data_IF_226137782418
#
_entry.id   IF_226137782418
#
_cell.length_a   1.000
_cell.length_b   1.000
_cell.length_c   1.000
_cell.angle_alpha   90.00
_cell.angle_beta   90.00
_cell.angle_gamma   90.00
#
_symmetry.space_group_name_H-M   'P 1'
#
loop_
_entity.id
_entity.type
_entity.pdbx_description
1 polymer ?
#
# COMPACT_ATOMS: atom_id res chain seq x y z
N UNK A 1 -18.20 -13.19 18.72
CA UNK A 1 -16.87 -13.97 18.40
C UNK A 1 -15.86 -13.19 17.81
N UNK A 2 -15.25 -12.58 18.77
CA UNK A 2 -13.74 -11.91 17.71
C UNK A 2 -13.27 -12.81 16.97
N UNK A 3 -12.97 -12.11 15.73
CA UNK A 3 -12.29 -13.25 14.78
C UNK A 3 -10.91 -13.09 15.02
N UNK A 4 -10.37 -13.84 14.34
CA UNK A 4 -8.50 -14.11 14.78
C UNK A 4 -8.15 -12.65 13.82
N UNK A 5 -8.12 -12.13 14.72
CA UNK A 5 -6.76 -10.73 13.67
C UNK A 5 -5.62 -10.88 12.98
N UNK A 6 -5.30 -11.23 12.24
CA UNK A 6 -4.17 -12.01 11.35
C UNK A 6 -3.63 -11.02 10.09
N UNK A 7 -2.18 -10.71 10.30
CA UNK A 7 -1.71 -9.72 9.78
C UNK A 7 -0.31 -10.27 9.06
N UNK A 8 0.33 -9.98 7.58
CA UNK A 8 1.18 -10.84 7.61
C UNK A 8 1.96 -9.51 6.93
N UNK A 9 3.31 -9.59 6.77
CA UNK A 9 3.92 -8.57 5.58
C UNK A 9 4.41 -9.66 4.73
N UNK A 10 4.32 -9.46 3.50
CA UNK A 10 5.34 -10.05 2.51
C UNK A 10 6.60 -8.96 1.93
N UNK A 11 7.30 -9.29 1.67
CA UNK A 11 8.59 -8.45 1.19
C UNK A 11 9.49 -9.52 0.03
N UNK A 12 9.69 -8.84 -1.05
CA UNK A 12 10.38 -9.54 -2.18
C UNK A 12 11.33 -10.62 -1.57
N UNK A 13 11.56 -11.42 -2.26
CA UNK A 13 12.19 -12.94 -1.76
C UNK A 13 11.74 -13.53 -0.26
N UNK A 14 10.52 -12.85 0.54
CA UNK A 14 9.98 -13.70 1.01
C UNK A 14 8.68 -14.75 0.80
N UNK A 15 8.40 -15.54 1.38
CA UNK A 15 7.11 -16.15 1.30
C UNK A 15 6.34 -16.42 2.32
N UNK A 16 4.79 -15.80 2.76
CA UNK A 16 3.53 -16.34 3.24
C UNK A 16 4.24 -17.36 3.89
N UNK A 17 3.61 -17.52 5.14
CA UNK A 17 3.68 -18.89 5.86
C UNK A 17 2.81 -19.88 5.78
N UNK A 18 1.77 -19.29 4.63
CA UNK A 18 0.36 -19.97 4.04
C UNK A 18 0.24 -19.79 2.87
N UNK A 19 -0.13 -20.58 1.91
CA UNK A 19 -0.03 -21.11 0.49
C UNK A 19 -1.88 -20.47 0.48
N UNK A 20 -2.37 -20.83 1.39
CA UNK A 20 -4.28 -20.56 1.38
C UNK A 20 -4.18 -18.89 1.98
N UNK A 21 -4.41 -17.64 1.32
CA UNK A 21 -4.64 -16.87 1.34
C UNK A 21 -6.22 -16.11 1.30
N UNK A 22 -7.16 -17.01 1.55
CA UNK A 22 -8.53 -16.97 1.27
C UNK A 22 -8.96 -16.24 2.34
N UNK A 23 -9.65 -15.13 1.94
CA UNK A 23 -10.43 -13.92 2.91
C UNK A 23 -9.56 -13.14 3.59
N UNK A 24 -8.21 -13.04 2.93
CA UNK A 24 -7.25 -11.98 3.36
C UNK A 24 -7.62 -10.75 2.53
N UNK A 25 -7.56 -9.39 2.88
CA UNK A 25 -7.63 -8.25 2.51
C UNK A 25 -6.32 -7.99 1.92
N UNK A 26 -5.71 -7.81 0.74
CA UNK A 26 -4.77 -7.55 0.45
C UNK A 26 -3.73 -6.29 -0.23
N UNK A 27 -3.13 -5.59 0.57
CA UNK A 27 -3.01 -4.20 0.59
C UNK A 27 -1.29 -3.89 0.03
N UNK A 28 -1.16 -2.91 -1.09
CA UNK A 28 0.16 -2.85 -1.48
C UNK A 28 0.54 -1.58 -0.87
N UNK A 29 1.71 -1.36 -0.35
CA UNK A 29 2.28 -0.36 0.35
C UNK A 29 2.71 0.58 -0.71
N UNK A 30 2.53 1.14 -1.68
CA UNK A 30 3.15 2.26 -2.69
C UNK A 30 3.97 3.59 -2.06
N UNK A 31 4.88 3.86 -2.37
CA UNK A 31 5.40 5.32 -2.33
C UNK A 31 6.58 5.65 -1.81
N UNK A 32 7.50 6.48 -1.11
CA UNK A 32 8.58 6.61 -1.25
C UNK A 32 9.28 5.48 0.05
N UNK A 33 10.51 4.70 -0.94
CA UNK A 33 11.41 4.25 -0.35
C UNK A 33 12.16 4.86 -0.66
N UNK A 34 12.86 5.39 0.54
CA UNK A 34 14.63 6.20 0.91
C UNK A 34 15.33 5.57 1.31
N UNK A 35 15.49 4.31 0.99
CA UNK A 35 17.25 3.58 1.97
C UNK A 35 17.11 3.83 3.02
N UNK A 36 16.62 3.29 4.02
CA UNK A 36 16.74 4.28 5.44
C UNK A 36 16.93 5.57 6.02
N UNK A 37 16.93 6.41 4.68
CA UNK A 37 17.08 8.10 5.05
C UNK A 37 15.08 8.58 5.26
N UNK A 38 14.43 7.90 4.76
CA UNK A 38 13.39 8.70 5.45
C UNK A 38 12.70 7.50 6.56
N UNK A 39 11.48 8.14 7.64
CA UNK A 39 10.71 7.09 8.33
C UNK A 39 10.27 5.69 7.86
N UNK A 40 10.67 4.82 8.60
CA UNK A 40 9.86 3.39 7.65
C UNK A 40 8.24 3.07 7.84
N UNK A 41 7.74 4.37 7.25
CA UNK A 41 6.14 4.53 7.56
C UNK A 41 5.71 2.55 7.42
N UNK A 42 6.05 1.76 6.19
CA UNK A 42 5.56 0.51 5.91
C UNK A 42 5.74 -0.37 7.34
N UNK A 43 6.55 -0.62 8.49
CA UNK A 43 6.41 -1.00 9.27
C UNK A 43 5.18 -0.19 10.64
N UNK A 44 4.75 1.14 9.87
CA UNK A 44 3.41 1.44 10.68
C UNK A 44 3.01 1.48 10.50
N UNK A 45 2.29 1.13 9.30
CA UNK A 45 1.43 0.44 8.83
C UNK A 45 1.18 -0.75 9.04
N UNK A 46 2.54 -1.49 9.03
CA UNK A 46 1.92 -2.60 9.71
C UNK A 46 1.20 -3.09 10.73
N UNK A 47 2.11 -2.24 12.05
CA UNK A 47 1.40 -2.30 13.30
C UNK A 47 -0.56 -1.96 13.22
N UNK A 48 -0.48 -0.53 12.80
CA UNK A 48 -1.84 -0.20 12.25
C UNK A 48 -2.87 -1.17 11.91
N UNK A 49 -2.53 -2.24 11.02
CA UNK A 49 -2.78 -3.36 10.41
C UNK A 49 -2.98 -4.24 11.17
N UNK A 50 -2.25 -4.92 12.33
CA UNK A 50 -2.17 -5.58 13.02
C UNK A 50 -3.52 -5.64 14.43
N UNK A 51 -3.39 -3.73 14.72
CA UNK A 51 -4.26 -3.71 15.64
C UNK A 51 -5.74 -3.76 15.25
N UNK A 52 -6.04 -3.73 14.04
CA UNK A 52 -7.39 -3.74 13.64
C UNK A 52 -7.77 -5.37 13.02
N UNK A 53 -9.25 -5.61 13.61
CA UNK A 53 -10.23 -6.77 13.46
C UNK A 53 -9.88 -7.47 11.84
N UNK A 54 -9.28 -7.87 11.63
CA UNK A 54 -9.60 -8.97 10.41
C UNK A 54 -8.50 -9.57 9.90
N UNK A 55 -8.12 -9.56 8.45
CA UNK A 55 -7.23 -10.72 8.69
C UNK A 55 -6.41 -9.79 6.66
N UNK A 56 -5.41 -9.38 6.71
CA UNK A 56 -4.42 -8.29 5.85
C UNK A 56 -3.06 -9.21 5.92
N UNK A 57 -3.14 -9.09 4.23
CA UNK A 57 -1.12 -9.06 3.63
C UNK A 57 -1.46 -8.01 3.23
N UNK A 58 0.42 -7.33 3.73
CA UNK A 58 0.79 -5.98 3.23
C UNK A 58 1.85 -6.68 2.48
N UNK A 59 1.65 -6.23 1.29
CA UNK A 59 2.64 -6.21 0.17
C UNK A 59 3.78 -5.40 0.27
N UNK A 60 5.05 -5.23 0.88
CA UNK A 60 5.90 -4.14 1.29
C UNK A 60 6.82 -4.90 -0.29
N UNK A 61 7.17 -3.53 -0.85
CA UNK A 61 8.62 -3.23 -1.62
C UNK A 61 9.69 -3.33 -1.04
N UNK A 62 9.59 -2.94 0.60
CA UNK A 62 10.68 -2.49 1.14
C UNK A 62 11.73 -3.10 1.44
N UNK A 63 12.77 -3.91 0.62
CA UNK A 63 13.24 -4.80 0.99
C UNK A 63 14.72 -4.39 1.88
N UNK A 64 15.13 -4.77 2.89
CA UNK A 64 15.52 -4.70 3.88
C UNK A 64 17.60 -4.14 3.66
N UNK A 65 17.73 -5.14 2.87
CA UNK A 65 19.10 -5.18 1.91
C UNK A 65 18.93 -5.43 0.41
N UNK A 66 18.61 -4.09 -0.03
CA UNK A 66 18.52 -4.00 -1.45
C UNK A 66 20.13 -3.76 -2.55
N UNK A 67 20.20 -4.74 -3.04
CA UNK A 67 21.44 -4.55 -4.30
C UNK A 67 20.90 -4.77 -5.56
N UNK A 68 21.02 -3.55 -6.26
CA UNK A 68 20.30 -3.23 -7.51
C UNK A 68 21.74 -3.46 -8.28
N UNK A 69 22.66 -3.91 -7.80
CA UNK A 69 24.26 -4.32 -8.68
C UNK A 69 24.09 -5.77 -9.13
N UNK A 70 23.32 -6.69 -8.02
CA UNK A 70 22.82 -8.50 -8.39
C UNK A 70 22.20 -8.55 -9.51
N UNK A 71 23.13 -9.06 -10.76
CA UNK A 71 22.13 -9.61 -11.94
C UNK A 71 20.88 -9.75 -11.67
N UNK A 72 19.80 -9.45 -12.55
CA UNK A 72 18.75 -9.80 -12.75
C UNK A 72 17.47 -9.25 -11.20
N UNK A 73 18.19 -8.85 -10.36
CA UNK A 73 17.42 -8.19 -8.97
C UNK A 73 16.57 -7.07 -9.18
N UNK A 74 17.29 -6.06 -10.33
CA UNK A 74 16.23 -5.22 -10.77
C UNK A 74 14.80 -5.76 -11.39
N UNK A 75 15.16 -6.43 -12.40
CA UNK A 75 14.06 -7.18 -13.07
C UNK A 75 12.66 -7.93 -12.08
N UNK A 76 13.67 -8.30 -11.15
CA UNK A 76 12.72 -9.45 -10.34
C UNK A 76 11.70 -8.38 -9.51
N UNK A 77 12.52 -7.02 -8.93
CA UNK A 77 12.13 -6.21 -8.11
C UNK A 77 10.89 -5.51 -8.58
N UNK A 78 11.03 -4.71 -9.89
CA UNK A 78 10.23 -3.80 -10.37
C UNK A 78 8.66 -4.98 -11.18
N UNK A 79 9.55 -6.46 -11.47
CA UNK A 79 8.40 -7.32 -11.52
C UNK A 79 7.06 -7.79 -10.34
N UNK A 80 8.02 -8.00 -9.35
CA UNK A 80 7.17 -8.12 -7.89
C UNK A 80 6.50 -7.02 -7.88
N UNK A 81 6.91 -5.61 -7.81
CA UNK A 81 6.25 -4.58 -7.59
C UNK A 81 5.00 -4.79 -8.31
N UNK A 82 5.37 -4.69 -9.76
CA UNK A 82 3.77 -4.82 -10.89
C UNK A 82 2.90 -5.86 -10.19
N UNK A 83 3.04 -6.84 -10.21
CA UNK A 83 2.35 -8.05 -9.97
C UNK A 83 1.58 -8.17 -8.65
N UNK A 84 2.31 -7.36 -7.85
CA UNK A 84 1.89 -7.29 -6.35
C UNK A 84 0.64 -6.36 -6.55
N UNK A 85 1.32 -4.88 -7.09
CA UNK A 85 0.58 -3.84 -7.45
C UNK A 85 -0.99 -4.57 -7.99
N UNK A 86 -1.26 -5.16 -9.11
CA UNK A 86 -2.21 -5.90 -9.62
C UNK A 86 -2.96 -6.68 -8.93
N UNK A 87 -2.29 -7.55 -8.11
CA UNK A 87 -2.83 -8.66 -7.00
C UNK A 87 -3.72 -7.79 -5.88
N UNK A 88 -3.13 -6.68 -5.21
CA UNK A 88 -4.10 -5.85 -4.50
C UNK A 88 -5.27 -5.37 -4.93
N UNK A 89 -5.92 -5.80 -3.31
CA UNK A 89 -7.30 -5.40 -3.18
C UNK A 89 -7.40 -3.95 -2.97
N UNK A 90 -6.18 -3.11 -2.21
CA UNK A 90 -6.20 -1.79 -1.26
C UNK A 90 -4.75 -1.43 -2.40
N UNK A 91 -4.68 -0.31 -2.85
CA UNK A 91 -3.21 0.36 -2.54
C UNK A 91 -3.34 1.36 -2.13
N UNK A 92 -2.23 1.97 -0.77
CA UNK A 92 -2.34 2.61 -0.10
C UNK A 92 -0.64 3.11 -0.60
N UNK A 93 -1.11 4.65 -1.28
CA UNK A 93 0.22 5.02 -1.58
C UNK A 93 0.57 6.47 -0.64
N UNK A 94 1.85 6.67 -0.47
CA UNK A 94 2.22 7.62 0.21
C UNK A 94 3.51 8.17 -0.29
N UNK A 95 3.62 9.17 -0.52
CA UNK A 95 4.91 10.09 -1.17
C UNK A 95 5.00 11.81 -0.06
N UNK A 96 6.01 11.38 1.04
CA UNK A 96 6.89 11.94 1.68
C UNK A 96 7.50 13.71 0.74
N UNK A 97 7.37 14.51 1.58
CA UNK A 97 7.74 15.84 0.64
C UNK A 97 8.96 15.95 0.24
N UNK A 98 9.99 15.51 0.86
CA UNK A 98 11.55 15.49 0.48
C UNK A 98 12.00 14.83 -0.51
N UNK A 99 11.05 13.43 -0.88
CA UNK A 99 11.24 13.16 -2.06
C UNK A 99 11.37 13.63 -3.07
N UNK A 100 11.52 12.40 -4.52
CA UNK A 100 11.42 12.54 -5.81
C UNK A 100 10.30 11.37 -6.35
N UNK A 101 10.29 10.27 -5.57
CA UNK A 101 9.30 9.57 -5.82
C UNK A 101 9.05 9.62 -7.60
N UNK A 102 9.98 8.98 -8.23
CA UNK A 102 9.46 9.13 -9.67
C UNK A 102 8.62 8.01 -10.47
N UNK A 103 9.19 6.51 -9.54
CA UNK A 103 8.09 5.59 -9.99
C UNK A 103 7.35 4.99 -9.28
N UNK A 104 7.24 6.08 -8.14
CA UNK A 104 5.47 6.25 -7.74
C UNK A 104 4.93 6.86 -8.22
N UNK A 105 5.39 8.09 -9.13
CA UNK A 105 4.43 8.89 -10.16
C UNK A 105 3.89 8.00 -11.06
N UNK A 106 4.46 7.29 -11.75
CA UNK A 106 4.23 6.17 -12.67
C UNK A 106 3.45 5.01 -12.04
N UNK A 107 3.73 4.59 -11.03
CA UNK A 107 2.70 3.58 -10.39
C UNK A 107 1.35 4.35 -10.31
N UNK A 108 1.60 5.48 -9.66
CA UNK A 108 -0.17 6.81 -9.58
C UNK A 108 -0.76 6.43 -10.92
N UNK A 109 -0.23 6.78 -11.92
CA UNK A 109 -0.93 6.71 -13.26
C UNK A 109 -1.17 5.33 -13.96
N UNK A 110 -0.52 4.01 -13.42
CA UNK A 110 -1.32 2.85 -13.77
C UNK A 110 -2.17 2.43 -13.19
N UNK A 111 -2.57 3.19 -12.13
CA UNK A 111 -3.72 2.19 -10.97
C UNK A 111 -4.59 3.73 -10.96
N UNK A 112 -4.37 4.73 -11.46
CA UNK A 112 -5.62 5.91 -11.21
C UNK A 112 -7.07 5.75 -11.31
N UNK A 113 -7.06 4.99 -12.16
CA UNK A 113 -8.70 4.48 -12.44
C UNK A 113 -8.99 2.76 -12.18
N UNK A 114 -8.32 2.17 -11.30
CA UNK A 114 -8.48 0.96 -10.45
C UNK A 114 -9.74 1.24 -9.77
N UNK A 115 -10.04 2.40 -9.13
CA UNK A 115 -10.91 2.17 -8.10
C UNK A 115 -10.29 1.87 -6.60
N UNK A 116 -9.02 0.97 -6.45
CA UNK A 116 -8.68 0.30 -5.32
C UNK A 116 -7.59 1.61 -4.85
N UNK A 117 -6.85 2.80 -5.07
CA UNK A 117 -6.06 3.46 -4.75
C UNK A 117 -6.32 4.68 -4.16
N UNK A 118 -5.62 4.96 -2.94
CA UNK A 118 -5.96 6.02 -2.01
C UNK A 118 -4.50 6.30 -2.19
N UNK A 119 -4.17 8.42 -1.86
CA UNK A 119 -3.04 8.44 -2.16
C UNK A 119 -2.75 9.37 -0.92
N UNK A 120 -1.70 9.11 -0.20
CA UNK A 120 -1.41 10.65 0.62
C UNK A 120 -0.36 11.25 -0.12
N UNK A 121 -0.04 12.40 0.02
CA UNK A 121 1.33 13.28 -0.54
C UNK A 121 1.41 14.61 0.27
N UNK A 122 2.40 14.28 1.00
CA UNK A 122 2.61 16.00 2.07
C UNK A 122 2.86 16.72 1.06
N UNK A 123 1.91 18.21 1.63
CA UNK A 123 1.86 19.51 0.78
C UNK A 123 2.98 19.97 0.16
N UNK A 124 4.37 19.94 0.52
CA UNK A 124 5.38 19.85 0.05
C UNK A 124 6.44 19.59 -1.00
N UNK A 125 5.66 18.35 -1.45
CA UNK A 125 6.27 17.36 -2.57
C UNK A 125 6.35 18.23 -3.57
N UNK A 126 7.36 18.56 -4.44
CA UNK A 126 8.26 19.01 -5.54
C UNK A 126 7.28 19.10 -6.81
N UNK A 127 6.05 17.95 -7.22
CA UNK A 127 5.13 17.78 -7.98
C UNK A 127 3.71 17.64 -7.30
N UNK A 128 3.30 17.80 -5.89
CA UNK A 128 1.84 17.72 -5.04
C UNK A 128 1.30 18.17 -6.09
N UNK A 129 1.24 19.58 -6.51
CA UNK A 129 -0.13 20.33 -7.59
C UNK A 129 -0.33 18.89 -8.64
N UNK A 130 0.49 18.39 -9.39
CA UNK A 130 0.22 17.48 -10.44
C UNK A 130 -0.40 15.94 -9.89
N UNK A 131 0.20 16.02 -8.58
CA UNK A 131 -0.64 14.58 -7.81
C UNK A 131 -2.18 15.10 -7.59
N UNK A 132 -2.36 16.24 -6.98
CA UNK A 132 -3.34 17.09 -6.87
C UNK A 132 -4.85 17.02 -7.79
N UNK A 133 -4.63 17.78 -8.89
CA UNK A 133 -5.16 17.84 -9.91
C UNK A 133 -5.28 16.52 -10.46
N UNK A 134 -4.25 15.54 -10.56
CA UNK A 134 -4.64 13.98 -11.46
C UNK A 134 -5.61 13.03 -10.39
N UNK A 135 -5.49 13.31 -9.02
CA UNK A 135 -6.62 13.01 -8.34
C UNK A 135 -7.77 13.30 -8.04
N UNK A 136 -7.60 14.76 -8.56
CA UNK A 136 -9.51 14.98 -8.38
C UNK A 136 -9.96 14.77 -9.92
N UNK A 137 -8.59 14.71 -10.82
CA UNK A 137 -9.78 14.61 -12.35
C UNK A 137 -9.92 13.10 -12.75
N UNK A 138 -9.33 12.01 -11.63
CA UNK A 138 -9.75 10.23 -11.80
C UNK A 138 -10.51 10.19 -10.65
N UNK A 139 -11.00 11.02 -9.84
CA UNK A 139 -11.72 10.83 -8.65
C UNK A 139 -10.46 9.87 -7.46
N UNK A 140 -9.33 9.77 -7.30
CA UNK A 140 -8.56 9.34 -6.46
C UNK A 140 -8.91 10.36 -5.19
N UNK A 141 -9.25 9.47 -3.80
CA UNK A 141 -9.13 10.12 -3.16
C UNK A 141 -7.49 10.57 -2.53
N UNK A 142 -7.50 11.92 -2.35
CA UNK A 142 -5.91 12.63 -1.78
C UNK A 142 -5.98 13.13 -0.48
N UNK A 143 -4.52 12.86 0.68
CA UNK A 143 -5.12 13.29 1.87
C UNK A 143 -3.51 13.90 2.18
N UNK A 144 -3.44 14.58 2.66
CA UNK A 144 -1.89 15.77 3.04
C UNK A 144 -1.13 14.56 4.17
N UNK A 145 -1.77 13.91 4.95
CA UNK A 145 -1.14 12.80 5.78
C UNK A 145 -1.58 11.08 5.31
N UNK A 146 -0.42 10.91 5.97
CA UNK A 146 -0.80 9.07 5.92
C UNK A 146 -1.15 8.83 7.13
N UNK A 147 -1.83 9.33 7.99
CA UNK A 147 -2.74 8.95 9.34
C UNK A 147 -3.81 9.26 8.85
N UNK A 148 -4.13 10.51 8.28
CA UNK A 148 -5.88 10.91 7.95
C UNK A 148 -6.36 9.32 6.60
N UNK A 149 -5.39 9.18 5.59
CA UNK A 149 -5.42 7.83 4.52
C UNK A 149 -5.70 7.00 5.41
N UNK A 150 -5.03 6.09 6.47
CA UNK A 150 -5.16 4.89 7.28
C UNK A 150 -6.15 4.90 7.96
N UNK A 151 -6.94 6.04 8.50
CA UNK A 151 -8.34 6.48 8.60
C UNK A 151 -9.12 6.00 7.49
N UNK A 152 -9.27 6.72 6.95
CA UNK A 152 -10.57 6.31 5.64
C UNK A 152 -10.14 5.08 5.63
N UNK A 153 -9.25 4.60 4.85
CA UNK A 153 -8.63 2.91 5.11
C UNK A 153 -9.66 2.03 5.74
N UNK A 154 -9.16 2.32 7.08
CA UNK A 154 -10.02 1.51 8.07
C UNK A 154 -11.47 1.25 8.12
N UNK A 155 -12.16 2.94 7.86
CA UNK A 155 -13.49 2.62 7.89
C UNK A 155 -13.96 1.85 6.77
N UNK A 156 -13.74 2.01 5.81
CA UNK A 156 -13.74 1.25 4.28
C UNK A 156 -13.54 -0.48 4.35
N UNK A 157 -12.49 -0.84 4.91
CA UNK A 157 -12.20 -2.06 4.88
C UNK A 157 -12.97 -2.88 5.96
N UNK A 158 -13.76 -1.80 7.38
CA UNK A 158 -14.59 -2.34 8.21
C UNK A 158 -15.92 -2.47 8.20
N UNK A 159 -16.64 -1.31 7.22
CA UNK A 159 -17.73 -0.98 6.12
C UNK A 159 -17.90 -2.72 5.45
N UNK A 160 -16.69 -3.14 4.91
CA UNK A 160 -16.87 -4.31 3.61
C UNK A 160 -16.79 -5.63 4.40
N UNK A 161 -16.04 -5.36 5.62
CA UNK A 161 -16.47 -6.84 6.37
C UNK A 161 -17.99 -7.05 7.17
N UNK A 162 -18.12 -5.99 7.27
CA UNK A 162 -19.61 -6.06 8.25
C UNK A 162 -20.43 -6.56 6.98
N UNK A 163 -20.52 -5.80 6.11
CA UNK A 163 -21.52 -5.93 4.81
C UNK A 163 -21.07 -7.15 4.54
N UNK A 164 -20.02 -8.14 4.40
CA UNK A 164 -19.36 -9.71 4.19
C UNK A 164 -20.08 -10.85 5.50
N UNK A 165 -20.50 -9.93 6.61
CA UNK A 165 -20.93 -10.61 7.48
C UNK A 165 -21.99 -10.72 7.48
N UNK A 166 -23.29 -9.81 7.28
CA UNK A 166 -24.55 -9.61 7.11
C UNK A 166 -25.34 -10.42 6.11
N UNK A 167 -24.64 -10.69 5.11
CA UNK A 167 -24.67 -11.64 3.86
C UNK A 167 -24.71 -13.09 4.20
N UNK A 168 -24.60 -13.18 5.15
CA UNK A 168 -24.24 -15.19 5.80
C UNK A 168 -25.34 -15.52 6.63
N UNK A 169 -26.24 -14.62 6.45
CA UNK A 169 -27.32 -14.63 7.70
C UNK A 169 -28.92 -15.12 6.72
#
# INVERSE_FOLDING_TARGET
>A
MTGSNTTYMLKPHESLPSADTSGFTKIFLAGTIDMGSSRDWQAEAFEYFSSLPGKYILFNPRQGNWDGSKPGEMDYQVNWELEHLEQADIIIMYIIGTSKSPITLLEMGLFARSGKLYVACEPDFYRHDNVRITCARYGVPLYDTIEEMLEEVRENVLEEVEAAAGKRD
#
